data_IF_901299500239
#
_entry.id   IF_901299500239
#
_cell.length_a   1.000
_cell.length_b   1.000
_cell.length_c   1.000
_cell.angle_alpha   90.00
_cell.angle_beta   90.00
_cell.angle_gamma   90.00
#
_symmetry.space_group_name_H-M   'P 1'
#
loop_
_entity.id
_entity.type
_entity.pdbx_description
1 polymer ?
#
# COMPACT_ATOMS: atom_id res chain seq x y z
N UNK A 1 -35.90 0.48 -0.13
CA UNK A 1 -34.39 0.04 0.64
C UNK A 1 -33.95 -1.08 0.06
N UNK A 2 -32.30 -1.13 -0.02
CA UNK A 2 -32.27 -2.17 -0.75
C UNK A 2 -31.56 -3.15 0.69
N UNK A 3 -31.38 -4.48 0.76
CA UNK A 3 -30.89 -5.65 1.48
C UNK A 3 -30.14 -6.61 0.73
N UNK A 4 -28.75 -7.03 1.72
CA UNK A 4 -27.87 -8.08 1.29
C UNK A 4 -27.15 -8.61 2.36
N UNK A 5 -26.53 -9.97 1.64
CA UNK A 5 -25.72 -10.59 2.86
C UNK A 5 -23.96 -9.58 2.30
N UNK A 6 -23.19 -9.32 3.35
CA UNK A 6 -22.24 -8.70 2.73
C UNK A 6 -21.15 -8.58 4.18
N UNK A 7 -20.29 -8.07 4.44
CA UNK A 7 -19.34 -7.67 5.47
C UNK A 7 -20.19 -6.81 6.73
N UNK A 8 -20.64 -7.16 7.88
CA UNK A 8 -20.86 -6.41 8.69
C UNK A 8 -20.78 -4.78 9.05
N UNK A 9 -20.29 -4.10 7.96
CA UNK A 9 -20.14 -3.08 8.12
C UNK A 9 -20.11 -2.03 6.39
N UNK A 10 -20.72 -1.07 6.38
CA UNK A 10 -21.12 -0.25 5.04
C UNK A 10 -19.95 -0.61 4.48
N UNK A 11 -19.67 -1.45 3.23
CA UNK A 11 -18.79 -1.85 2.32
C UNK A 11 -18.93 -1.13 1.12
N UNK A 12 -17.88 -1.54 0.16
CA UNK A 12 -17.97 -0.54 -1.19
C UNK A 12 -19.38 -0.79 -2.02
N UNK A 13 -20.44 -1.43 -1.76
CA UNK A 13 -21.42 -1.78 -2.70
C UNK A 13 -22.53 -0.75 -2.07
N UNK A 14 -22.55 -0.94 -0.61
CA UNK A 14 -23.52 -0.29 0.63
C UNK A 14 -23.07 1.47 -0.08
N UNK A 15 -21.63 1.68 0.42
CA UNK A 15 -21.21 3.32 0.12
C UNK A 15 -21.37 3.45 -1.57
N UNK A 16 -21.82 2.77 -2.68
CA UNK A 16 -21.69 3.15 -3.86
C UNK A 16 -23.32 3.69 -3.59
N UNK A 17 -24.69 2.44 -3.57
CA UNK A 17 -25.24 2.44 -3.33
C UNK A 17 -26.34 3.84 -2.86
N UNK A 18 -25.65 4.12 -1.43
CA UNK A 18 -25.70 5.27 -0.71
C UNK A 18 -25.48 6.82 -1.98
N UNK A 19 -24.14 7.03 -2.17
CA UNK A 19 -23.71 7.93 -3.17
C UNK A 19 -24.13 8.72 -4.22
N UNK A 20 -24.27 7.27 -5.07
CA UNK A 20 -25.72 7.49 -6.53
C UNK A 20 -26.90 7.65 -6.41
N UNK A 21 -27.44 7.64 -4.93
CA UNK A 21 -29.04 7.66 -4.70
C UNK A 21 -29.54 6.24 -5.20
N UNK A 22 -29.11 5.38 -5.30
CA UNK A 22 -29.79 4.52 -6.15
C UNK A 22 -30.65 3.74 -5.21
N UNK A 23 -30.31 4.09 -3.34
CA UNK A 23 -30.61 3.65 -2.58
C UNK A 23 -31.05 4.73 -1.38
N UNK A 24 -32.06 4.95 -0.57
CA UNK A 24 -32.15 5.68 0.41
C UNK A 24 -31.36 5.05 1.74
N UNK A 25 -31.79 4.19 1.91
CA UNK A 25 -31.21 3.27 2.55
C UNK A 25 -30.70 1.67 2.07
N UNK A 26 -29.63 1.08 3.05
CA UNK A 26 -28.97 -0.37 2.51
C UNK A 26 -29.15 -1.09 3.86
N UNK A 27 -29.52 -2.28 3.85
CA UNK A 27 -29.34 -3.10 4.99
C UNK A 27 -28.63 -4.32 5.02
N UNK A 28 -27.40 -4.44 5.18
CA UNK A 28 -26.56 -5.70 5.24
C UNK A 28 -26.60 -6.31 6.67
N UNK A 29 -26.68 -8.11 6.11
CA UNK A 29 -26.47 -9.17 7.27
C UNK A 29 -24.81 -9.47 6.93
N UNK A 30 -24.49 -9.76 8.39
CA UNK A 30 -23.14 -10.84 7.48
C UNK A 30 -23.55 -11.95 7.47
N UNK A 31 -22.76 -12.52 5.92
CA UNK A 31 -22.67 -13.94 5.74
C UNK A 31 -22.90 -15.02 6.68
N UNK A 32 -23.54 -16.01 6.96
CA UNK A 32 -23.68 -17.09 7.72
C UNK A 32 -22.72 -17.74 7.95
N UNK A 33 -21.98 -18.55 8.38
CA UNK A 33 -21.15 -19.93 8.12
C UNK A 33 -21.37 -21.02 8.23
N UNK A 34 -22.40 -20.77 8.34
CA UNK A 34 -23.53 -21.78 8.50
C UNK A 34 -24.58 -22.27 7.57
N UNK A 35 -25.00 -22.92 6.74
CA UNK A 35 -26.19 -22.93 5.81
C UNK A 35 -27.39 -23.19 6.14
N UNK A 36 -27.85 -22.73 7.36
CA UNK A 36 -29.02 -22.95 7.59
C UNK A 36 -30.03 -21.83 8.38
N UNK A 37 -29.36 -20.74 8.05
CA UNK A 37 -30.71 -19.59 8.23
C UNK A 37 -30.85 -19.08 7.35
N UNK A 38 -32.61 -18.84 7.10
CA UNK A 38 -33.40 -18.36 6.23
C UNK A 38 -32.54 -16.86 6.36
N UNK A 39 -32.35 -16.22 5.16
CA UNK A 39 -31.29 -15.31 4.98
C UNK A 39 -32.14 -13.94 5.40
N UNK A 40 -33.46 -13.84 5.34
CA UNK A 40 -34.56 -12.84 5.75
C UNK A 40 -34.76 -11.88 6.74
N UNK A 41 -34.96 -13.57 7.89
CA UNK A 41 -34.50 -13.24 9.22
C UNK A 41 -33.03 -13.00 9.28
N UNK A 42 -32.05 -12.70 9.29
CA UNK A 42 -31.02 -12.77 9.37
C UNK A 42 -31.20 -10.96 10.09
N UNK A 43 -30.13 -11.10 11.27
CA UNK A 43 -29.57 -9.46 12.14
C UNK A 43 -28.96 -8.77 11.11
N UNK A 44 -29.52 -8.03 10.93
CA UNK A 44 -28.97 -6.82 9.65
C UNK A 44 -28.37 -5.33 10.58
N UNK A 45 -27.57 -4.78 9.63
CA UNK A 45 -27.85 -3.26 10.16
C UNK A 45 -28.04 -2.73 8.51
N UNK A 46 -29.00 -1.72 9.10
CA UNK A 46 -29.66 -0.85 7.81
C UNK A 46 -28.28 0.74 8.10
N UNK A 47 -28.29 1.00 6.76
CA UNK A 47 -27.26 2.18 6.75
C UNK A 47 -28.04 3.51 5.65
N UNK A 48 -27.91 4.83 6.05
CA UNK A 48 -28.21 5.78 5.32
C UNK A 48 -27.48 7.16 5.64
N UNK A 49 -27.52 7.66 4.56
CA UNK A 49 -27.21 9.28 4.82
C UNK A 49 -28.31 10.39 4.98
N UNK A 50 -27.84 11.33 6.28
CA UNK A 50 -28.78 12.12 6.74
C UNK A 50 -27.55 13.22 6.35
N UNK A 51 -28.52 14.57 6.71
CA UNK A 51 -27.45 16.17 6.72
C UNK A 51 -27.69 15.97 8.28
N UNK A 52 -26.37 16.20 8.67
CA UNK A 52 -27.02 16.55 10.44
C UNK A 52 -26.34 17.65 10.57
N UNK A 53 -26.54 18.66 11.24
CA UNK A 53 -26.02 19.71 12.24
C UNK A 53 -25.52 18.86 12.90
N UNK A 54 -25.33 17.97 13.74
CA UNK A 54 -24.33 18.00 14.89
C UNK A 54 -23.22 16.86 14.32
N UNK A 55 -22.12 16.70 15.06
CA UNK A 55 -20.95 15.45 14.56
C UNK A 55 -21.44 14.69 14.04
N UNK A 56 -20.68 14.03 12.97
CA UNK A 56 -21.31 12.36 12.63
C UNK A 56 -20.29 11.74 13.02
N UNK A 57 -21.27 10.20 13.79
CA UNK A 57 -20.80 9.30 14.50
C UNK A 57 -19.31 8.74 13.53
N UNK A 58 -18.73 8.36 14.28
CA UNK A 58 -17.33 7.40 14.05
C UNK A 58 -17.95 6.25 12.97
N UNK A 59 -17.95 6.45 11.84
CA UNK A 59 -17.74 5.14 11.16
C UNK A 59 -16.48 4.32 10.70
N UNK A 60 -16.50 2.88 10.54
CA UNK A 60 -15.18 2.07 10.36
C UNK A 60 -15.81 2.50 8.64
N UNK A 61 -15.60 2.46 7.43
CA UNK A 61 -15.64 2.32 6.14
C UNK A 61 -14.55 1.22 5.88
N UNK A 62 -15.21 0.24 5.40
CA UNK A 62 -14.46 -1.13 4.99
C UNK A 62 -14.26 -0.85 3.34
N UNK A 63 -13.41 -1.24 2.73
CA UNK A 63 -13.19 -1.58 1.50
C UNK A 63 -13.27 -3.62 1.71
N UNK A 64 -15.19 -3.47 1.12
CA UNK A 64 -15.41 -4.81 0.75
C UNK A 64 -14.39 -5.70 -0.22
N UNK A 65 -15.01 -6.63 -0.49
CA UNK A 65 -14.63 -7.67 -1.89
C UNK A 65 -15.16 -7.18 -2.72
N UNK A 66 -14.29 -6.49 -3.65
CA UNK A 66 -14.18 -5.38 -4.68
C UNK A 66 -15.26 -6.16 -6.09
N UNK A 67 -16.47 -6.42 -5.72
CA UNK A 67 -16.95 -7.35 -6.48
C UNK A 67 -17.32 -6.48 -7.88
N UNK A 68 -17.40 -4.68 -8.18
CA UNK A 68 -16.83 -3.82 -9.24
C UNK A 68 -16.25 -3.59 -9.25
N UNK A 69 -15.84 -3.54 -10.43
CA UNK A 69 -14.58 -2.48 -10.96
C UNK A 69 -15.16 -1.28 -10.66
N UNK A 70 -14.00 -0.19 -11.05
CA UNK A 70 -14.06 1.45 -10.58
C UNK A 70 -14.66 1.56 -11.74
N UNK A 71 -15.63 2.13 -11.95
CA UNK A 71 -16.35 2.57 -13.15
C UNK A 71 -15.29 3.97 -13.68
N UNK A 72 -14.73 4.00 -14.65
CA UNK A 72 -13.64 5.15 -14.90
C UNK A 72 -12.13 4.32 -14.50
N UNK A 73 -11.74 3.24 -14.65
CA UNK A 73 -10.72 2.61 -14.66
C UNK A 73 -9.71 2.74 -13.01
N UNK A 74 -8.57 2.30 -12.98
CA UNK A 74 -7.66 2.86 -12.14
C UNK A 74 -7.88 4.52 -11.73
N UNK A 75 -8.35 5.82 -11.97
CA UNK A 75 -8.23 6.83 -12.12
C UNK A 75 -9.46 7.51 -11.44
N UNK A 76 -10.59 6.83 -11.11
CA UNK A 76 -11.54 7.24 -10.51
C UNK A 76 -11.37 7.17 -8.94
N UNK A 77 -11.61 7.90 -7.66
CA UNK A 77 -11.26 7.92 -6.84
C UNK A 77 -11.83 6.98 -5.97
N UNK A 78 -10.92 6.49 -4.97
CA UNK A 78 -11.59 5.10 -4.35
C UNK A 78 -13.18 5.61 -3.67
N UNK A 79 -13.55 4.58 -3.38
CA UNK A 79 -15.55 5.30 -3.02
C UNK A 79 -15.54 5.31 -1.59
N UNK A 80 -15.06 4.40 -0.64
CA UNK A 80 -14.19 5.32 0.76
C UNK A 80 -13.92 6.48 0.97
N UNK A 81 -13.05 7.31 -0.37
CA UNK A 81 -12.96 8.59 -0.05
C UNK A 81 -13.95 9.34 -0.46
N UNK A 82 -14.33 9.21 -1.53
CA UNK A 82 -15.77 9.94 -1.38
C UNK A 82 -16.57 10.19 -0.52
N UNK A 83 -16.84 8.81 -0.35
CA UNK A 83 -18.44 8.56 1.33
C UNK A 83 -17.59 9.30 2.81
N UNK A 84 -15.99 9.49 2.65
CA UNK A 84 -15.58 10.10 3.77
C UNK A 84 -15.59 12.01 3.62
N UNK A 85 -15.60 12.12 1.74
CA UNK A 85 -15.69 13.65 1.85
C UNK A 85 -17.40 14.41 2.29
N UNK A 86 -18.23 13.66 1.89
CA UNK A 86 -19.74 13.40 2.55
C UNK A 86 -20.21 13.80 3.81
N UNK A 87 -18.78 13.00 4.77
CA UNK A 87 -19.28 12.95 6.04
C UNK A 87 -18.71 14.78 6.36
N UNK A 88 -17.70 14.71 6.34
CA UNK A 88 -17.20 15.61 6.37
C UNK A 88 -17.60 16.67 5.90
N UNK A 89 -18.39 17.38 4.81
CA UNK A 89 -19.32 18.12 4.37
C UNK A 89 -20.83 18.00 5.57
N UNK A 90 -21.15 17.51 6.40
CA UNK A 90 -22.13 17.10 7.06
C UNK A 90 -23.41 16.05 6.53
N UNK A 91 -23.32 15.26 5.52
CA UNK A 91 -23.78 14.39 5.55
C UNK A 91 -23.69 13.13 5.82
N UNK A 92 -23.89 12.58 7.02
CA UNK A 92 -23.34 12.10 8.08
C UNK A 92 -23.95 10.52 7.49
N UNK A 93 -23.48 8.91 8.13
CA UNK A 93 -23.50 8.18 7.29
C UNK A 93 -23.61 7.68 8.74
N UNK A 94 -25.12 7.02 8.73
CA UNK A 94 -25.77 6.49 10.54
C UNK A 94 -26.19 5.16 10.25
N UNK A 95 -26.61 4.32 11.18
CA UNK A 95 -26.72 2.84 11.16
C UNK A 95 -27.99 2.57 12.66
N UNK A 96 -28.85 1.81 12.10
CA UNK A 96 -29.79 1.75 13.20
C UNK A 96 -29.75 -0.13 12.79
N UNK A 97 -30.04 -1.26 14.07
CA UNK A 97 -30.52 -2.67 13.81
C UNK A 97 -31.36 -3.00 12.89
N UNK A 98 -31.95 -3.63 12.26
CA UNK A 98 -32.68 -4.11 11.49
C UNK A 98 -32.47 -5.37 11.21
N UNK A 99 -33.56 -5.89 9.97
CA UNK A 99 -33.88 -7.33 9.70
C UNK A 99 -33.61 -7.55 7.60
N UNK A 100 -33.07 -8.20 7.00
CA UNK A 100 -33.11 -8.36 5.68
C UNK A 100 -34.56 -8.53 5.34
N UNK A 101 -35.43 -9.03 6.08
CA UNK A 101 -36.91 -8.29 5.70
C UNK A 101 -37.36 -7.18 5.31
N UNK A 102 -36.89 -6.37 6.03
CA UNK A 102 -37.14 -4.83 6.15
C UNK A 102 -37.05 -4.26 4.35
N UNK A 103 -36.08 -4.63 4.04
CA UNK A 103 -35.53 -4.08 2.54
C UNK A 103 -36.93 -4.17 1.73
N UNK A 104 -37.02 -3.37 0.61
CA UNK A 104 -37.85 -3.65 -0.49
C UNK A 104 -37.26 -4.65 -1.60
N UNK A 105 -36.31 -5.04 -1.77
CA UNK A 105 -35.12 -5.97 -2.18
C UNK A 105 -34.10 -5.61 -1.77
N UNK A 106 -34.06 -7.39 -1.39
CA UNK A 106 -32.92 -8.17 -1.34
C UNK A 106 -32.08 -9.19 -1.89
N UNK A 107 -30.99 -9.25 -2.10
CA UNK A 107 -30.23 -10.55 -2.87
C UNK A 107 -29.12 -11.08 -1.99
N UNK A 108 -29.41 -12.54 -1.90
CA UNK A 108 -28.47 -12.97 -0.57
C UNK A 108 -27.59 -14.29 -1.70
N UNK A 109 -26.17 -13.90 -1.83
CA UNK A 109 -25.39 -15.30 -1.68
C UNK A 109 -24.89 -16.19 -0.77
N UNK A 110 -24.95 -17.51 -0.90
CA UNK A 110 -25.17 -18.75 0.66
C UNK A 110 -24.10 -19.53 -0.70
N UNK A 111 -23.53 -20.30 0.58
CA UNK A 111 -22.73 -21.30 0.79
C UNK A 111 -23.63 -22.35 1.13
N UNK A 112 -24.47 -23.54 0.37
CA UNK A 112 -25.09 -24.47 0.94
C UNK A 112 -24.14 -25.94 1.80
N UNK A 113 -23.32 -25.91 1.09
CA UNK A 113 -22.56 -27.28 1.59
C UNK A 113 -21.06 -26.76 0.94
N UNK A 114 -19.99 -26.85 1.45
CA UNK A 114 -18.36 -26.81 1.93
C UNK A 114 -17.89 -28.48 2.47
N UNK A 115 -17.69 -29.01 1.66
CA UNK A 115 -16.67 -30.31 1.53
C UNK A 115 -15.76 -29.87 2.04
N UNK A 116 -14.60 -30.31 2.86
CA UNK A 116 -13.07 -29.86 2.72
C UNK A 116 -12.39 -30.39 1.54
N UNK A 117 -11.39 -29.29 1.01
CA UNK A 117 -11.08 -29.68 -0.64
C UNK A 117 -9.74 -30.74 -0.32
N UNK A 118 -9.08 -30.87 0.76
CA UNK A 118 -8.54 -31.77 1.15
C UNK A 118 -8.57 -32.37 2.25
N UNK A 119 -8.95 -33.86 1.99
CA UNK A 119 -9.55 -35.25 2.83
C UNK A 119 -8.96 -36.25 2.75
N UNK A 120 -7.88 -36.93 3.23
CA UNK A 120 -7.37 -38.36 2.97
C UNK A 120 -8.87 -38.90 3.05
N UNK A 121 -10.05 -38.81 3.05
CA UNK A 121 -11.30 -39.51 3.09
C UNK A 121 -11.64 -39.83 1.15
N UNK A 122 -10.77 -41.14 1.02
CA UNK A 122 -11.40 -41.80 -0.06
C UNK A 122 -13.09 -42.27 -0.93
N UNK A 123 -13.22 -40.74 -1.25
CA UNK A 123 -14.46 -40.63 -1.75
C UNK A 123 -15.05 -40.05 -2.13
N UNK A 124 -15.05 -38.59 -1.17
CA UNK A 124 -15.45 -37.48 -1.09
C UNK A 124 -15.25 -36.88 -2.09
N UNK A 125 -16.24 -36.44 -3.01
CA UNK A 125 -16.13 -34.93 -3.69
C UNK A 125 -16.06 -33.81 -3.13
N UNK A 126 -15.51 -32.85 -3.63
CA UNK A 126 -15.47 -31.92 -3.06
C UNK A 126 -16.10 -31.21 -3.49
N UNK A 127 -17.43 -31.24 -2.75
CA UNK A 127 -18.98 -30.36 -3.04
C UNK A 127 -18.95 -28.71 -2.35
N UNK A 128 -18.84 -27.79 -3.48
CA UNK A 128 -18.98 -26.45 -3.45
C UNK A 128 -20.54 -26.36 -4.26
N UNK A 129 -21.27 -25.92 -3.76
CA UNK A 129 -22.86 -25.33 -3.54
C UNK A 129 -23.15 -24.04 -3.44
N UNK A 130 -23.38 -23.33 -4.16
CA UNK A 130 -23.88 -21.82 -4.06
C UNK A 130 -24.80 -21.25 -4.63
N UNK A 131 -25.86 -20.78 -3.52
CA UNK A 131 -27.50 -20.52 -4.34
C UNK A 131 -26.89 -19.04 -4.07
N UNK A 132 -27.76 -18.25 -4.88
CA UNK A 132 -28.30 -16.88 -5.41
C UNK A 132 -29.41 -16.92 -5.72
N UNK A 133 -30.29 -15.75 -4.39
CA UNK A 133 -31.75 -15.47 -4.58
C UNK A 133 -32.11 -13.75 -4.36
N UNK A 134 -33.10 -13.36 -5.14
CA UNK A 134 -33.56 -12.35 -5.35
C UNK A 134 -34.89 -12.06 -4.99
N UNK A 135 -34.88 -11.39 -3.76
CA UNK A 135 -36.45 -11.05 -3.68
C UNK A 135 -36.67 -9.66 -3.76
N UNK A 136 -38.00 -9.34 -3.81
CA UNK A 136 -39.00 -8.00 -4.24
C UNK A 136 -40.13 -8.20 -3.25
N UNK A 137 -40.34 -7.12 -2.90
CA UNK A 137 -41.50 -6.75 -1.88
C UNK A 137 -42.37 -6.73 -3.03
N UNK A 138 -43.91 -7.78 -2.80
CA UNK A 138 -44.88 -7.47 -3.72
C UNK A 138 -45.92 -7.26 -2.29
N UNK A 139 -46.48 -5.91 -1.82
CA UNK A 139 -47.39 -5.75 -0.50
C UNK A 139 -46.19 -5.68 0.48
N UNK A 140 -46.74 -6.70 1.69
CA UNK A 140 -46.53 -6.81 2.86
C UNK A 140 -45.41 -8.11 2.63
N UNK A 141 -45.10 -8.79 1.77
CA UNK A 141 -44.89 -9.95 1.64
C UNK A 141 -43.11 -9.57 0.45
N UNK A 142 -41.94 -10.31 0.87
CA UNK A 142 -40.69 -10.96 0.10
C UNK A 142 -41.24 -11.86 -0.66
N UNK A 143 -41.51 -11.51 -2.22
CA UNK A 143 -41.06 -12.63 -3.05
C UNK A 143 -39.85 -12.94 -3.75
N UNK A 144 -39.79 -14.22 -3.60
CA UNK A 144 -38.28 -14.67 -4.30
C UNK A 144 -38.84 -14.60 -6.54
N UNK A 145 -38.21 -13.46 -6.72
CA UNK A 145 -38.31 -13.45 -7.94
C UNK A 145 -36.94 -13.80 -9.05
N UNK A 146 -36.15 -14.25 -8.61
CA UNK A 146 -35.10 -14.88 -8.98
C UNK A 146 -34.16 -16.13 -8.17
N UNK A 147 -33.83 -16.88 -9.07
CA UNK A 147 -32.89 -18.13 -7.61
C UNK A 147 -31.97 -18.72 -8.65
N UNK A 148 -30.53 -18.73 -8.46
CA UNK A 148 -29.67 -19.54 -9.46
C UNK A 148 -28.58 -20.00 -8.30
N UNK A 149 -28.65 -21.80 -8.22
CA UNK A 149 -28.09 -22.73 -7.71
C UNK A 149 -26.71 -22.78 -8.98
N UNK A 150 -25.34 -23.04 -8.19
CA UNK A 150 -24.43 -22.75 -8.91
C UNK A 150 -23.14 -24.16 -7.57
N UNK A 151 -22.80 -25.14 -8.77
CA UNK A 151 -22.82 -26.47 -7.87
C UNK A 151 -20.80 -26.86 -8.83
N UNK A 152 -20.00 -26.92 -7.43
CA UNK A 152 -18.67 -26.78 -8.11
C UNK A 152 -18.43 -28.28 -7.45
N UNK A 153 -17.91 -29.46 -8.40
CA UNK A 153 -16.88 -30.23 -7.72
C UNK A 153 -15.97 -30.68 -8.10
N UNK A 154 -15.29 -31.28 -7.25
CA UNK A 154 -13.69 -31.90 -8.00
C UNK A 154 -14.00 -33.53 -7.88
N UNK A 155 -14.31 -33.82 -8.67
CA UNK A 155 -14.70 -35.32 -8.84
C UNK A 155 -13.50 -36.38 -9.34
N UNK A 156 -12.94 -37.07 -8.92
CA UNK A 156 -11.44 -38.29 -9.14
C UNK A 156 -11.87 -38.30 -10.53
N UNK A 157 -10.66 -38.10 -11.15
CA UNK A 157 -10.49 -37.95 -12.58
C UNK A 157 -10.91 -39.92 -12.95
N UNK A 158 -11.57 -39.92 -13.83
CA UNK A 158 -12.15 -41.51 -14.53
C UNK A 158 -11.13 -42.56 -13.97
N UNK A 159 -9.55 -42.07 -14.32
CA UNK A 159 -8.38 -43.14 -13.65
C UNK A 159 -7.93 -42.53 -12.65
N UNK A 160 -8.12 -43.44 -11.34
CA UNK A 160 -7.15 -42.74 -10.08
C UNK A 160 -5.67 -43.05 -10.13
N UNK A 161 -5.44 -41.58 -11.10
CA UNK A 161 -4.14 -41.25 -10.99
C UNK A 161 -3.49 -40.54 -9.18
N UNK A 162 -2.51 -41.32 -8.67
CA UNK A 162 -2.11 -40.87 -7.45
C UNK A 162 -1.19 -39.27 -7.62
N UNK A 163 -1.23 -38.66 -7.18
CA UNK A 163 -0.56 -37.15 -7.53
C UNK A 163 -0.70 -36.87 -5.89
N UNK A 164 0.39 -35.68 -6.45
CA UNK A 164 0.92 -34.70 -4.89
C UNK A 164 0.12 -33.63 -5.15
N UNK A 165 -1.03 -33.32 -3.91
CA UNK A 165 -1.45 -31.51 -3.95
C UNK A 165 -0.71 -30.84 -3.37
N UNK A 166 -0.52 -29.50 -3.75
CA UNK A 166 0.18 -29.11 -3.27
C UNK A 166 -0.76 -27.71 -3.09
N UNK A 167 -1.29 -27.82 -1.79
CA UNK A 167 -2.76 -26.79 -0.78
C UNK A 167 -1.94 -25.70 0.08
N UNK A 168 -1.44 -25.02 -0.22
CA UNK A 168 -1.15 -23.58 0.51
C UNK A 168 0.63 -24.56 1.06
N UNK A 169 0.78 -23.73 2.52
CA UNK A 169 2.44 -23.50 2.20
C UNK A 169 2.44 -24.84 3.73
N UNK A 170 1.18 -25.43 3.87
CA UNK A 170 1.70 -26.25 4.43
C UNK A 170 1.71 -28.34 3.90
N UNK A 171 2.73 -28.25 4.01
CA UNK A 171 2.91 -30.09 3.93
C UNK A 171 2.13 -30.79 2.41
N UNK A 172 2.87 -31.72 1.56
CA UNK A 172 1.74 -31.80 0.21
C UNK A 172 1.26 -33.63 0.65
N UNK A 173 0.13 -33.48 0.60
CA UNK A 173 -0.85 -34.49 0.57
C UNK A 173 -0.67 -35.72 -0.81
N UNK A 174 -0.89 -36.74 -0.41
CA UNK A 174 -0.91 -37.62 -1.37
C UNK A 174 -2.94 -37.84 -1.35
N UNK A 175 -2.68 -37.78 -2.99
CA UNK A 175 -4.39 -37.77 -3.43
C UNK A 175 -4.48 -38.71 -4.82
N UNK A 176 -5.93 -38.61 -5.42
CA UNK A 176 -5.89 -38.94 -6.86
C UNK A 176 -5.92 -37.79 -7.43
N UNK A 177 -5.43 -37.65 -8.61
CA UNK A 177 -6.17 -36.65 -10.21
C UNK A 177 -7.94 -36.30 -9.67
N UNK A 178 -7.70 -35.25 -10.06
CA UNK A 178 -9.44 -34.55 -9.62
C UNK A 178 -10.06 -34.19 -10.72
N UNK A 179 -10.92 -34.15 -11.60
CA UNK A 179 -11.24 -33.79 -12.60
C UNK A 179 -12.20 -31.92 -12.22
N UNK A 180 -11.85 -31.18 -12.09
CA UNK A 180 -13.28 -30.19 -12.09
C UNK A 180 -14.32 -30.02 -12.79
N UNK A 181 -15.67 -30.43 -12.06
CA UNK A 181 -16.97 -30.20 -12.81
C UNK A 181 -17.41 -29.06 -12.46
N UNK A 182 -18.16 -28.32 -13.33
CA UNK A 182 -19.17 -27.30 -12.71
C UNK A 182 -20.23 -26.85 -13.47
N UNK A 183 -21.47 -27.17 -12.62
CA UNK A 183 -22.78 -26.83 -13.10
C UNK A 183 -23.31 -25.73 -12.97
N UNK A 184 -24.13 -25.12 -14.18
CA UNK A 184 -24.58 -23.89 -13.78
C UNK A 184 -23.42 -22.23 -13.66
N UNK A 185 -22.20 -22.89 -14.04
CA UNK A 185 -21.27 -21.75 -13.30
C UNK A 185 -20.69 -21.67 -14.71
N UNK A 186 -20.57 -20.53 -14.81
CA UNK A 186 -20.24 -19.86 -16.42
C UNK A 186 -18.23 -20.25 -16.44
N UNK A 187 -17.72 -20.59 -17.19
CA UNK A 187 -16.52 -20.84 -17.76
C UNK A 187 -15.72 -19.98 -17.75
N UNK A 188 -14.32 -20.75 -16.57
CA UNK A 188 -12.79 -20.33 -15.77
C UNK A 188 -12.53 -18.98 -16.13
N UNK A 189 -11.98 -18.86 -15.01
CA UNK A 189 -11.45 -17.01 -14.17
C UNK A 189 -12.62 -16.75 -13.24
N UNK A 190 -13.98 -16.46 -13.94
CA UNK A 190 -14.80 -15.79 -13.06
C UNK A 190 -15.50 -16.80 -11.84
N UNK A 191 -15.13 -16.31 -10.61
CA UNK A 191 -15.83 -16.57 -9.13
C UNK A 191 -17.57 -16.62 -9.81
N UNK A 192 -18.36 -16.91 -9.99
CA UNK A 192 -20.13 -16.50 -9.86
C UNK A 192 -19.81 -15.64 -11.87
N UNK A 193 -21.31 -15.55 -12.23
CA UNK A 193 -21.18 -14.42 -12.89
C UNK A 193 -21.39 -13.30 -12.32
N UNK A 194 -20.16 -12.19 -12.37
CA UNK A 194 -19.90 -11.12 -11.32
C UNK A 194 -20.98 -10.42 -10.91
N UNK A 195 -20.88 -10.45 -9.74
CA UNK A 195 -22.48 -10.13 -8.66
C UNK A 195 -22.56 -8.33 -9.55
N UNK A 196 -22.05 -7.81 -9.82
CA UNK A 196 -21.98 -7.33 -11.35
C UNK A 196 -23.15 -7.05 -12.17
N UNK A 197 -23.00 -8.61 -12.78
CA UNK A 197 -24.13 -8.69 -13.65
C UNK A 197 -25.72 -8.74 -13.56
N UNK A 198 -25.58 -9.25 -11.67
CA UNK A 198 -26.94 -9.66 -11.42
C UNK A 198 -27.10 -7.90 -10.90
N UNK A 199 -26.63 -6.66 -10.52
CA UNK A 199 -26.61 -5.43 -9.72
C UNK A 199 -26.68 -4.92 -10.59
N UNK A 200 -26.18 -5.04 -11.75
CA UNK A 200 -26.37 -3.93 -13.26
C UNK A 200 -27.32 -4.70 -14.53
N UNK A 201 -27.39 -5.54 -14.84
CA UNK A 201 -28.15 -6.39 -15.86
C UNK A 201 -29.24 -6.70 -15.19
N UNK A 202 -29.53 -7.35 -13.94
CA UNK A 202 -30.80 -7.80 -13.21
C UNK A 202 -31.40 -7.30 -13.06
N UNK A 203 -31.02 -6.32 -11.59
CA UNK A 203 -31.41 -5.09 -10.54
C UNK A 203 -31.70 -3.85 -11.59
N UNK A 204 -30.94 -3.56 -12.63
CA UNK A 204 -30.99 -2.59 -13.00
C UNK A 204 -30.11 -1.14 -12.41
N UNK A 205 -29.35 -1.53 -11.59
CA UNK A 205 -28.87 -0.51 -10.48
C UNK A 205 -27.37 0.08 -10.96
N UNK A 206 -27.67 1.51 -11.09
CA UNK A 206 -26.20 1.89 -11.70
C UNK A 206 -25.24 2.51 -10.27
N UNK A 207 -24.28 1.73 -10.64
CA UNK A 207 -23.28 1.62 -9.29
C UNK A 207 -21.97 2.78 -9.32
N UNK A 208 -22.27 3.12 -10.82
CA UNK A 208 -20.91 4.20 -11.39
C UNK A 208 -21.19 5.47 -10.29
N UNK A 209 -19.92 6.04 -9.57
CA UNK A 209 -19.67 6.97 -8.80
C UNK A 209 -20.02 8.30 -10.48
N UNK A 210 -20.47 9.05 -10.01
CA UNK A 210 -20.62 9.69 -11.28
C UNK A 210 -19.06 10.57 -11.92
N UNK A 211 -18.70 10.39 -12.70
CA UNK A 211 -17.21 10.69 -13.56
C UNK A 211 -17.80 12.19 -13.50
N UNK A 212 -16.40 13.07 -13.43
CA UNK A 212 -16.53 14.40 -14.15
C UNK A 212 -16.18 15.39 -12.97
N UNK A 213 -16.46 15.22 -11.65
CA UNK A 213 -16.65 16.10 -10.43
C UNK A 213 -15.54 16.06 -9.23
N UNK A 214 -15.39 14.84 -8.70
CA UNK A 214 -14.71 14.15 -7.73
C UNK A 214 -13.19 14.95 -7.08
N UNK A 215 -12.37 14.69 -7.92
CA UNK A 215 -11.08 15.22 -7.72
C UNK A 215 -11.09 16.48 -7.91
N UNK A 216 -11.57 17.08 -8.48
CA UNK A 216 -11.49 19.25 -8.57
C UNK A 216 -12.35 19.52 -7.46
N UNK A 217 -13.60 18.92 -6.83
CA UNK A 217 -13.98 19.19 -6.02
C UNK A 217 -14.04 18.56 -4.60
N UNK A 218 -12.84 17.64 -4.59
CA UNK A 218 -12.40 17.37 -3.45
C UNK A 218 -11.45 18.03 -3.26
N UNK A 219 -10.55 18.11 -4.20
CA UNK A 219 -9.36 19.13 -3.80
C UNK A 219 -9.35 20.65 -3.31
N UNK A 220 -10.64 21.29 -3.97
CA UNK A 220 -10.83 22.19 -3.99
C UNK A 220 -11.35 22.48 -2.03
N UNK A 221 -12.47 21.36 -2.00
CA UNK A 221 -13.02 21.16 -0.25
C UNK A 221 -11.73 20.69 0.60
N UNK A 222 -10.48 20.05 0.46
CA UNK A 222 -9.52 19.76 0.97
C UNK A 222 -9.07 21.36 1.30
N UNK A 223 -8.57 21.61 0.37
CA UNK A 223 -7.79 23.21 0.09
C UNK A 223 -8.60 24.28 1.43
N UNK A 224 -9.86 24.17 1.31
CA UNK A 224 -10.49 24.81 2.07
C UNK A 224 -10.60 24.38 3.47
N UNK A 225 -10.87 23.56 3.98
CA UNK A 225 -10.26 22.26 4.90
C UNK A 225 -8.93 22.78 5.44
N UNK A 226 -8.06 22.85 4.64
CA UNK A 226 -6.34 23.53 5.12
C UNK A 226 -6.55 24.94 5.76
N UNK A 227 -7.26 25.62 4.83
CA UNK A 227 -7.30 26.47 4.96
C UNK A 227 -8.62 27.34 6.44
N UNK A 228 -8.76 26.65 7.05
CA UNK A 228 -9.63 26.79 8.51
C UNK A 228 -8.34 26.89 9.44
N UNK A 229 -8.21 27.86 10.43
CA UNK A 229 -7.01 27.43 11.50
C UNK A 229 -6.92 27.24 12.16
N UNK A 230 -6.42 26.50 13.13
CA UNK A 230 -6.37 25.87 14.80
C UNK A 230 -6.24 24.17 14.27
N UNK A 231 -6.24 23.36 14.94
CA UNK A 231 -6.57 21.62 15.10
C UNK A 231 -7.47 21.34 13.87
N UNK A 232 -6.90 20.35 13.29
CA UNK A 232 -8.22 19.88 12.68
C UNK A 232 -8.79 18.75 13.05
N UNK A 233 -10.32 18.91 13.24
CA UNK A 233 -11.52 17.78 13.37
C UNK A 233 -10.87 15.63 13.16
N UNK A 234 -10.91 15.25 13.88
CA UNK A 234 -10.75 13.76 13.45
C UNK A 234 -10.98 13.39 12.05
N UNK A 235 -12.18 13.62 11.79
CA UNK A 235 -12.97 13.21 10.51
C UNK A 235 -12.36 13.87 9.39
N UNK A 236 -11.74 15.55 9.44
CA UNK A 236 -11.04 15.94 8.48
C UNK A 236 -9.67 15.48 8.28
N UNK A 237 -8.83 14.89 9.07
CA UNK A 237 -7.59 14.17 9.42
C UNK A 237 -7.47 13.10 8.50
N UNK A 238 -8.93 12.24 9.11
CA UNK A 238 -8.97 11.04 8.50
C UNK A 238 -9.25 11.05 6.46
N UNK A 239 -10.14 12.31 6.19
CA UNK A 239 -10.25 12.12 4.82
C UNK A 239 -9.27 12.51 4.64
N UNK A 240 -7.79 13.71 5.29
CA UNK A 240 -6.97 13.97 4.35
C UNK A 240 -6.04 12.64 4.21
N UNK A 241 -5.70 11.80 5.36
CA UNK A 241 -5.34 10.86 5.25
C UNK A 241 -5.91 9.53 4.41
N UNK A 242 -7.00 9.49 3.76
CA UNK A 242 -7.24 8.65 2.60
C UNK A 242 -6.70 9.01 1.66
N UNK A 243 -7.13 10.41 1.23
CA UNK A 243 -6.83 11.26 -0.22
C UNK A 243 -5.76 11.10 -0.32
N UNK A 244 -4.79 10.67 1.15
CA UNK A 244 -2.57 11.22 0.72
C UNK A 244 -2.51 9.67 0.23
N UNK A 245 -3.31 8.75 0.82
CA UNK A 245 -3.29 6.85 0.49
C UNK A 245 -4.06 6.76 -1.27
N UNK A 246 -4.41 7.38 -1.58
CA UNK A 246 -5.13 7.55 -3.17
C UNK A 246 -4.06 7.35 -4.10
N UNK A 247 -3.41 8.45 -3.60
CA UNK A 247 -1.50 8.53 -4.26
C UNK A 247 -1.12 7.21 -5.10
N UNK A 248 -0.67 7.15 -6.02
CA UNK A 248 0.35 6.09 -6.60
C UNK A 248 1.56 7.05 -6.76
N UNK A 249 2.70 6.22 -6.34
CA UNK A 249 4.20 6.88 -6.81
C UNK A 249 4.33 7.29 -8.38
N UNK A 250 3.44 6.73 -8.93
CA UNK A 250 3.60 7.44 -10.59
C UNK A 250 2.65 8.98 -11.20
N UNK A 251 2.01 9.48 -9.85
CA UNK A 251 1.27 10.23 -10.27
C UNK A 251 2.45 11.75 -10.55
N UNK A 252 1.75 12.26 -12.07
CA UNK A 252 2.36 13.61 -12.34
C UNK A 252 1.71 14.63 -11.91
N UNK A 253 2.18 15.38 -10.67
CA UNK A 253 1.91 16.86 -10.59
C UNK A 253 2.09 17.96 -11.57
N UNK A 254 1.01 18.96 -11.82
CA UNK A 254 1.11 19.40 -13.06
C UNK A 254 1.94 20.99 -11.99
N UNK A 255 2.21 22.25 -13.14
CA UNK A 255 2.28 23.17 -12.31
C UNK A 255 1.05 23.79 -11.54
N UNK A 256 0.06 23.25 -11.83
CA UNK A 256 -1.28 24.37 -11.77
C UNK A 256 -1.73 23.87 -10.24
N UNK A 257 -1.34 21.93 -10.01
CA UNK A 257 -1.47 21.52 -9.02
C UNK A 257 -0.52 21.71 -8.09
N UNK A 258 0.90 21.71 -8.02
CA UNK A 258 1.92 22.14 -7.30
C UNK A 258 1.61 23.15 -6.13
N UNK A 259 1.23 24.07 -5.89
CA UNK A 259 0.76 24.74 -4.72
C UNK A 259 0.25 24.20 -3.92
N UNK A 260 -1.00 23.32 -4.29
CA UNK A 260 -2.07 22.34 -3.58
C UNK A 260 -1.55 21.55 -2.39
N UNK A 261 0.02 20.43 -3.57
CA UNK A 261 0.50 19.47 -3.19
C UNK A 261 1.42 19.81 -2.05
N UNK A 262 2.33 20.92 -2.58
CA UNK A 262 2.73 21.91 -1.83
C UNK A 262 2.42 21.66 -0.33
N UNK A 263 1.01 22.60 0.21
CA UNK A 263 0.38 22.65 0.85
C UNK A 263 0.47 21.68 1.86
N UNK A 264 -0.23 20.56 1.46
CA UNK A 264 -0.56 18.98 1.84
C UNK A 264 1.01 18.31 2.49
N UNK A 265 2.14 18.92 1.63
CA UNK A 265 3.24 18.19 2.78
C UNK A 265 3.61 19.43 4.01
N UNK A 266 3.39 20.79 3.07
CA UNK A 266 4.25 21.12 4.40
C UNK A 266 3.27 21.18 5.69
N UNK A 267 2.18 21.36 6.05
CA UNK A 267 1.06 21.44 6.89
C UNK A 267 1.04 20.80 7.97
N UNK A 268 1.60 21.44 9.04
CA UNK A 268 2.58 21.04 10.17
C UNK A 268 1.42 19.97 11.24
N UNK A 269 -0.10 20.23 10.67
CA UNK A 269 -1.70 19.47 11.92
C UNK A 269 -1.07 17.90 11.10
N UNK A 270 -0.62 17.77 9.44
CA UNK A 270 -0.81 16.47 8.64
C UNK A 270 0.53 15.61 9.20
N UNK A 271 0.26 14.53 8.65
CA UNK A 271 1.48 13.51 8.41
C UNK A 271 1.57 13.17 6.99
N UNK A 272 3.06 14.03 6.11
CA UNK A 272 2.42 13.97 5.28
C UNK A 272 2.80 12.87 4.23
N UNK A 273 2.21 11.96 3.41
CA UNK A 273 2.70 10.55 2.68
C UNK A 273 4.08 11.02 1.90
N UNK A 274 5.07 9.55 1.81
CA UNK A 274 5.68 9.53 0.85
C UNK A 274 5.77 9.50 -0.55
N UNK A 275 4.61 9.35 -1.03
CA UNK A 275 4.67 9.14 -2.30
C UNK A 275 4.38 10.92 -2.81
N UNK A 276 3.87 11.77 -1.72
CA UNK A 276 3.55 13.27 -2.32
C UNK A 276 4.60 13.59 -2.53
N UNK A 277 5.66 13.42 -1.52
CA UNK A 277 7.27 14.07 -1.31
C UNK A 277 7.63 13.73 -2.81
N UNK A 278 7.91 12.54 -3.19
CA UNK A 278 8.65 11.52 -4.35
C UNK A 278 7.45 12.65 -5.56
N UNK A 279 6.49 12.75 -5.88
CA UNK A 279 5.57 13.02 -6.74
C UNK A 279 5.98 14.85 -6.74
N UNK A 280 6.56 15.33 -5.98
CA UNK A 280 6.93 16.71 -5.96
C UNK A 280 8.19 16.94 -6.11
N UNK A 281 9.50 15.90 -5.67
CA UNK A 281 10.65 15.77 -5.89
C UNK A 281 10.60 15.36 -7.54
N UNK A 282 10.25 14.79 -8.25
CA UNK A 282 9.99 14.72 -9.70
C UNK A 282 9.62 16.41 -10.34
N UNK A 283 8.91 16.66 -9.98
CA UNK A 283 8.36 17.81 -10.51
C UNK A 283 9.31 19.41 -10.04
N UNK A 284 9.71 19.00 -9.15
CA UNK A 284 10.89 20.05 -8.83
C UNK A 284 12.22 19.50 -10.01
N UNK A 285 12.18 18.20 -10.29
CA UNK A 285 13.57 17.48 -11.02
C UNK A 285 13.26 18.20 -12.23
N UNK A 286 12.21 18.32 -12.72
CA UNK A 286 11.78 18.97 -14.11
C UNK A 286 11.75 20.12 -14.33
N UNK A 287 11.47 20.99 -13.15
CA UNK A 287 11.35 22.53 -13.10
C UNK A 287 12.34 22.89 -12.01
N UNK A 288 13.34 23.08 -11.98
CA UNK A 288 13.85 23.24 -10.89
C UNK A 288 14.34 24.60 -9.95
N UNK A 289 13.31 25.90 -10.94
CA UNK A 289 13.00 27.06 -9.95
C UNK A 289 12.29 26.23 -8.69
N UNK A 290 11.28 25.03 -8.70
CA UNK A 290 10.44 24.78 -7.65
C UNK A 290 11.23 24.11 -6.38
N UNK A 291 12.55 23.78 -6.64
CA UNK A 291 13.54 23.29 -5.26
C UNK A 291 13.79 24.04 -3.66
N UNK A 292 14.10 25.27 -3.90
CA UNK A 292 14.24 25.95 -2.93
C UNK A 292 13.30 26.29 -1.91
N UNK A 293 11.78 26.26 -2.63
CA UNK A 293 10.50 25.50 -1.71
C UNK A 293 10.38 24.64 -1.21
N UNK A 294 10.22 23.60 -2.23
CA UNK A 294 10.24 22.43 -1.27
C UNK A 294 11.66 21.98 -0.26
N UNK A 295 12.74 22.31 -0.56
CA UNK A 295 13.87 22.30 0.15
C UNK A 295 13.68 22.53 1.59
N UNK A 296 13.04 23.82 1.61
CA UNK A 296 12.77 24.32 3.23
C UNK A 296 11.70 23.56 3.71
N UNK A 297 10.33 23.57 2.90
CA UNK A 297 9.35 22.76 3.67
C UNK A 297 10.02 21.18 3.97
N UNK A 298 10.37 20.51 3.18
CA UNK A 298 11.62 19.19 3.47
C UNK A 298 12.24 19.42 4.68
N UNK A 299 13.24 20.18 5.03
CA UNK A 299 14.05 20.73 5.88
C UNK A 299 13.21 21.09 7.40
N UNK A 300 12.32 21.61 7.34
CA UNK A 300 10.90 22.27 8.26
C UNK A 300 10.28 21.11 8.87
N UNK A 301 9.66 20.06 7.84
CA UNK A 301 9.71 18.39 8.49
C UNK A 301 10.18 17.53 9.02
N UNK A 302 12.00 17.45 8.90
CA UNK A 302 12.55 16.69 9.18
C UNK A 302 12.84 17.33 10.78
N UNK A 303 12.41 18.16 11.03
CA UNK A 303 12.59 19.03 12.60
C UNK A 303 11.27 18.33 13.62
N UNK A 304 10.44 17.19 12.98
CA UNK A 304 9.14 17.23 13.63
C UNK A 304 9.24 16.02 13.93
N UNK A 305 7.86 15.40 14.72
CA UNK A 305 7.54 13.86 15.01
C UNK A 305 8.58 13.10 14.60
N UNK A 306 8.58 11.39 14.83
CA UNK A 306 8.71 10.81 14.30
C UNK A 306 8.16 10.21 12.54
N UNK A 307 6.93 10.63 12.70
CA UNK A 307 5.61 10.29 11.61
C UNK A 307 6.40 11.32 11.13
N UNK A 308 6.31 12.56 11.02
CA UNK A 308 6.96 13.72 10.32
C UNK A 308 8.06 13.80 9.52
N UNK A 309 9.05 12.94 9.73
CA UNK A 309 10.62 13.18 9.56
C UNK A 309 10.67 12.59 7.94
N UNK A 310 10.00 12.62 7.26
CA UNK A 310 10.12 12.26 5.53
C UNK A 310 11.06 13.19 5.11
N UNK A 311 12.29 12.38 5.12
CA UNK A 311 13.52 13.23 4.35
C UNK A 311 13.69 12.82 2.38
N UNK A 312 12.73 11.93 2.38
CA UNK A 312 12.75 11.50 0.99
C UNK A 312 12.95 12.22 -0.44
N UNK A 313 12.15 13.46 -0.28
CA UNK A 313 12.07 14.35 -1.13
C UNK A 313 13.54 15.07 -1.38
N UNK A 314 14.34 15.36 -0.24
CA UNK A 314 15.28 16.19 0.37
C UNK A 314 16.65 14.99 -0.60
N UNK A 315 16.47 13.52 -0.58
CA UNK A 315 17.51 13.13 -1.17
C UNK A 315 17.78 13.24 -2.62
N UNK A 316 16.96 13.77 -3.50
CA UNK A 316 16.94 14.11 -4.94
C UNK A 316 17.07 15.76 -5.16
N UNK A 317 17.25 16.68 -3.74
CA UNK A 317 17.23 17.80 -4.35
C UNK A 317 19.05 17.96 -4.91
N UNK A 318 18.93 18.92 -5.85
CA UNK A 318 20.49 19.57 -6.39
C UNK A 318 21.50 19.81 -5.65
N UNK A 319 22.73 19.69 -5.63
CA UNK A 319 23.61 20.20 -4.60
C UNK A 319 23.98 21.63 -4.24
N UNK A 320 23.43 22.33 -5.35
CA UNK A 320 23.11 23.65 -5.04
C UNK A 320 22.42 24.23 -4.15
N UNK A 321 20.78 23.36 -4.36
CA UNK A 321 19.86 23.52 -3.26
C UNK A 321 19.95 23.31 -1.52
N UNK A 322 21.08 22.24 -2.01
CA UNK A 322 21.35 21.38 -0.66
C UNK A 322 22.38 22.70 0.64
N UNK A 323 23.28 23.33 -0.21
CA UNK A 323 24.40 24.01 0.31
C UNK A 323 23.82 24.93 1.40
N UNK A 324 23.25 25.72 1.25
CA UNK A 324 22.75 26.82 2.49
C UNK A 324 22.09 26.12 3.73
N UNK A 325 21.98 24.31 3.38
CA UNK A 325 21.55 23.65 4.85
C UNK A 325 22.81 22.74 4.78
N UNK A 326 23.76 23.06 4.79
CA UNK A 326 24.92 21.84 4.89
C UNK A 326 25.03 21.64 6.65
N UNK A 327 25.16 23.12 7.40
CA UNK A 327 25.25 22.66 8.90
C UNK A 327 23.83 21.86 9.57
N UNK A 328 22.56 22.32 8.64
CA UNK A 328 21.57 21.13 9.30
C UNK A 328 22.38 19.67 9.20
N UNK A 329 22.75 19.52 7.99
CA UNK A 329 22.99 18.25 7.40
C UNK A 329 24.07 17.71 8.34
N UNK A 330 24.87 18.28 8.70
CA UNK A 330 25.87 17.98 9.33
C UNK A 330 25.72 17.25 11.08
N UNK A 331 24.81 18.76 11.29
CA UNK A 331 24.13 17.89 12.73
C UNK A 331 23.04 16.78 12.73
N UNK A 332 22.44 16.68 11.47
CA UNK A 332 21.58 15.60 11.31
C UNK A 332 22.34 14.15 11.58
N UNK A 333 23.20 14.32 10.98
CA UNK A 333 24.18 13.20 10.96
C UNK A 333 24.53 12.43 12.68
N UNK A 334 24.82 13.80 13.19
CA UNK A 334 24.94 13.60 14.64
C UNK A 334 23.76 13.44 15.70
N UNK A 335 22.84 13.33 15.01
CA UNK A 335 21.65 13.36 16.13
C UNK A 335 21.05 11.73 16.18
N UNK A 336 21.40 11.05 16.75
CA UNK A 336 20.81 9.14 17.06
C UNK A 336 19.70 9.34 16.53
N UNK A 337 18.49 9.70 17.09
CA UNK A 337 17.13 9.32 16.92
C UNK A 337 16.45 10.11 15.43
N UNK A 338 16.86 11.15 14.85
CA UNK A 338 16.73 12.07 13.37
C UNK A 338 17.47 11.59 12.21
N UNK A 339 18.66 11.11 12.57
CA UNK A 339 19.17 10.23 11.33
C UNK A 339 18.83 9.28 10.99
N UNK A 340 18.16 8.03 11.47
CA UNK A 340 17.38 7.27 11.05
C UNK A 340 16.16 7.50 9.75
N UNK A 341 15.70 8.66 10.33
CA UNK A 341 14.36 9.04 9.31
C UNK A 341 15.09 9.95 8.29
N UNK A 342 16.11 10.10 8.51
CA UNK A 342 17.01 10.95 7.55
C UNK A 342 18.03 10.71 6.65
N UNK A 343 17.77 9.38 6.27
CA UNK A 343 18.84 8.55 5.95
C UNK A 343 19.20 8.64 4.53
N UNK A 344 18.31 8.45 4.11
CA UNK A 344 18.39 9.07 2.45
C UNK A 344 19.41 10.57 2.31
N UNK A 345 18.87 11.37 2.97
CA UNK A 345 18.92 12.83 2.82
C UNK A 345 20.92 12.96 3.46
N UNK A 346 21.37 12.00 3.89
CA UNK A 346 22.67 11.78 4.78
C UNK A 346 23.80 11.02 4.02
N UNK A 347 23.05 10.78 2.68
CA UNK A 347 23.81 10.10 1.46
C UNK A 347 24.73 11.36 0.60
N UNK A 348 23.85 12.60 0.86
CA UNK A 348 24.19 13.81 0.44
C UNK A 348 25.56 14.77 1.22
N UNK A 349 25.94 14.13 2.05
CA UNK A 349 27.24 14.58 2.75
C UNK A 349 28.20 14.37 1.86
N UNK A 350 28.55 13.61 0.40
CA UNK A 350 29.37 13.22 -0.44
C UNK A 350 29.46 14.56 -1.06
N UNK A 351 28.44 15.47 -1.29
CA UNK A 351 28.22 16.80 -1.48
C UNK A 351 29.69 17.99 -0.62
N UNK A 352 29.65 17.53 0.09
CA UNK A 352 30.58 18.79 1.34
C UNK A 352 32.20 18.48 1.09
N UNK A 353 32.47 18.06 -0.21
CA UNK A 353 33.65 18.00 -0.27
C UNK A 353 34.57 16.59 0.71
N UNK A 354 35.78 17.22 1.51
CA UNK A 354 36.32 15.89 2.32
C UNK A 354 35.87 15.65 3.85
N UNK A 355 35.57 16.76 4.53
CA UNK A 355 34.81 17.05 5.61
C UNK A 355 33.52 15.93 5.75
N UNK A 356 32.36 16.05 4.62
CA UNK A 356 31.62 15.32 4.09
C UNK A 356 31.56 13.93 4.50
N UNK A 357 32.52 13.14 3.18
CA UNK A 357 33.20 12.41 3.32
C UNK A 357 33.60 11.63 4.73
N UNK A 358 34.53 12.41 5.41
CA UNK A 358 34.48 12.08 6.80
C UNK A 358 33.08 11.86 7.35
N UNK A 359 32.54 12.62 7.41
CA UNK A 359 31.10 12.08 8.23
C UNK A 359 30.76 11.27 7.55
N UNK A 360 30.50 10.87 6.63
CA UNK A 360 30.09 9.41 5.50
C UNK A 360 30.59 8.21 6.42
N UNK A 361 31.88 8.23 6.79
CA UNK A 361 32.72 7.16 7.15
C UNK A 361 32.97 7.03 8.32
N UNK A 362 32.25 8.05 9.87
CA UNK A 362 32.36 8.20 10.86
C UNK A 362 30.66 7.42 11.12
N UNK A 363 29.75 7.59 10.15
CA UNK A 363 28.36 6.94 10.26
C UNK A 363 28.24 5.85 9.93
N UNK A 364 29.20 5.08 9.29
CA UNK A 364 29.83 3.82 9.31
C UNK A 364 30.03 3.16 10.56
N UNK A 365 31.06 3.92 11.42
CA UNK A 365 31.63 3.51 13.13
C UNK A 365 30.53 3.65 13.75
N UNK A 366 29.84 4.68 13.79
CA UNK A 366 28.48 5.05 14.53
C UNK A 366 27.78 3.41 14.82
N UNK A 367 27.38 3.16 13.13
CA UNK A 367 26.21 2.12 13.32
C UNK A 367 26.73 1.10 13.98
N UNK A 368 27.86 0.74 14.53
CA UNK A 368 28.49 -0.12 15.09
C UNK A 368 27.62 -0.35 16.48
N UNK A 369 27.46 1.03 16.93
CA UNK A 369 26.71 1.03 18.22
C UNK A 369 25.07 0.71 18.41
N UNK A 370 24.70 0.63 17.07
CA UNK A 370 23.17 0.41 17.92
C UNK A 370 22.76 -1.35 17.32
N UNK A 371 21.93 -2.32 17.60
CA UNK A 371 21.30 -3.21 17.63
C UNK A 371 19.89 -3.20 17.01
N UNK A 372 19.43 -4.44 16.40
CA UNK A 372 17.87 -4.61 15.64
C UNK A 372 17.95 -4.14 14.41
N UNK A 373 17.48 -3.35 14.08
CA UNK A 373 17.62 -2.59 13.03
C UNK A 373 17.82 -1.51 12.33
N UNK A 374 18.34 -0.69 13.48
CA UNK A 374 18.71 0.87 13.37
C UNK A 374 19.92 1.16 13.23
N UNK A 375 20.73 0.29 13.36
CA UNK A 375 21.92 0.36 12.50
C UNK A 375 22.02 0.76 11.38
N UNK A 376 21.10 0.02 10.43
CA UNK A 376 21.39 -0.08 9.17
C UNK A 376 21.17 1.30 8.16
N UNK A 377 20.54 2.37 9.25
CA UNK A 377 19.98 3.76 8.49
C UNK A 377 21.52 4.45 8.62
N UNK A 378 21.91 4.53 9.77
CA UNK A 378 23.50 4.77 9.74
C UNK A 378 24.67 4.30 8.41
N UNK A 379 24.62 3.20 8.76
CA UNK A 379 25.69 2.39 8.10
C UNK A 379 25.20 2.49 5.95
N UNK A 380 23.94 2.53 5.97
CA UNK A 380 23.71 2.52 4.34
C UNK A 380 24.55 3.89 4.26
N UNK A 381 23.68 5.11 4.81
CA UNK A 381 23.77 6.18 4.25
C UNK A 381 25.58 6.26 3.99
N UNK A 382 26.15 6.02 4.91
CA UNK A 382 28.31 6.16 4.89
C UNK A 382 27.98 5.48 3.69
N UNK A 383 27.72 4.32 3.75
CA UNK A 383 28.66 3.28 2.20
C UNK A 383 28.05 3.46 1.16
N UNK A 384 26.73 3.83 1.15
CA UNK A 384 26.08 4.63 -0.32
C UNK A 384 26.71 5.90 -0.59
N UNK A 385 26.58 6.87 0.25
CA UNK A 385 27.38 8.13 0.15
C UNK A 385 28.95 8.35 -0.42
N UNK A 386 29.53 7.05 0.04
CA UNK A 386 31.08 6.80 -0.27
C UNK A 386 31.21 6.46 -1.53
N UNK A 387 30.27 5.60 -2.29
CA UNK A 387 29.93 4.56 -3.02
C UNK A 387 29.86 5.53 -4.37
N UNK A 388 28.62 6.74 -4.34
CA UNK A 388 28.19 8.06 -4.92
C UNK A 388 29.57 8.69 -4.63
N UNK A 389 30.25 8.79 -3.83
CA UNK A 389 31.64 10.23 -3.97
C UNK A 389 32.39 9.69 -4.79
N UNK A 390 32.80 8.22 -5.10
CA UNK A 390 33.54 7.47 -5.94
C UNK A 390 34.93 7.78 -5.56
N UNK A 391 36.01 8.67 -6.95
CA UNK A 391 37.01 9.02 -6.61
C UNK A 391 37.44 10.32 -5.86
N UNK A 392 36.69 10.93 -5.88
CA UNK A 392 36.12 12.37 -4.73
C UNK A 392 36.61 11.57 -3.36
N UNK A 393 36.35 10.66 -2.99
CA UNK A 393 36.95 9.89 -1.86
C UNK A 393 37.63 9.16 -1.66
N UNK A 394 38.53 8.56 -2.71
CA UNK A 394 39.60 8.12 -2.71
C UNK A 394 40.74 8.18 -1.82
N UNK A 395 41.23 9.11 -0.91
CA UNK A 395 42.01 9.25 0.16
C UNK A 395 41.02 8.39 1.41
N UNK A 396 40.31 8.57 1.50
CA UNK A 396 39.42 7.40 2.60
C UNK A 396 39.60 5.85 1.68
N UNK A 397 40.61 5.55 1.24
CA UNK A 397 40.52 3.72 1.01
C UNK A 397 41.57 3.23 1.92
N UNK A 398 41.90 3.78 2.12
CA UNK A 398 43.06 3.08 2.89
C UNK A 398 42.36 2.76 4.57
N UNK A 399 41.21 3.61 4.59
CA UNK A 399 40.49 3.70 6.17
C UNK A 399 39.23 2.54 5.84
N UNK A 400 38.78 2.52 4.76
CA UNK A 400 37.95 1.70 4.59
C UNK A 400 38.31 0.15 4.54
N UNK A 401 39.57 0.31 3.80
CA UNK A 401 40.40 -1.28 4.35
C UNK A 401 40.94 -1.75 5.04
N UNK A 402 40.99 -0.86 6.27
CA UNK A 402 41.46 -1.24 7.59
C UNK A 402 39.91 -1.67 8.28
N UNK A 403 38.76 -0.96 7.95
CA UNK A 403 37.66 -1.92 8.29
C UNK A 403 37.33 -3.15 7.77
N UNK A 404 37.27 -2.89 6.73
CA UNK A 404 37.47 -4.76 6.38
C UNK A 404 38.17 -5.53 6.40
N UNK A 405 39.19 -5.28 7.05
CA UNK A 405 40.04 -6.21 7.79
C UNK A 405 39.94 -6.35 9.22
N UNK A 406 39.01 -5.75 9.75
CA UNK A 406 38.66 -5.29 11.23
C UNK A 406 36.88 -6.00 11.23
N UNK A 407 36.48 -6.48 10.12
CA UNK A 407 35.63 -7.22 10.25
C UNK A 407 34.09 -6.21 10.72
N UNK A 408 34.47 -4.71 10.76
CA UNK A 408 33.46 -3.99 11.22
C UNK A 408 32.61 -3.78 8.92
N UNK A 409 32.93 -4.50 7.96
CA UNK A 409 32.47 -3.79 6.91
C UNK A 409 31.34 -5.06 6.73
N UNK A 410 30.06 -5.13 6.39
CA UNK A 410 28.95 -6.36 5.96
C UNK A 410 29.21 -6.66 4.88
N UNK A 411 29.68 -7.81 4.98
CA UNK A 411 29.64 -9.06 3.64
C UNK A 411 28.46 -9.98 3.82
N UNK A 412 27.53 -10.16 3.91
CA UNK A 412 26.15 -10.32 4.04
C UNK A 412 25.15 -10.05 2.80
N UNK A 413 24.45 -10.68 2.00
CA UNK A 413 23.50 -10.93 1.00
C UNK A 413 23.56 -9.17 0.39
N UNK A 414 22.67 -8.69 0.35
CA UNK A 414 22.80 -7.04 -0.28
C UNK A 414 24.38 -5.95 0.16
N UNK A 415 24.46 -6.20 1.13
CA UNK A 415 25.56 -5.60 2.11
C UNK A 415 26.87 -6.03 0.84
N UNK A 416 26.61 -7.61 0.72
CA UNK A 416 28.74 -7.33 0.44
C UNK A 416 28.34 -6.82 -1.13
N UNK A 417 27.66 -6.75 -1.77
CA UNK A 417 27.36 -6.38 -2.93
C UNK A 417 27.58 -4.86 -3.07
N UNK A 418 27.27 -3.75 -1.76
CA UNK A 418 27.27 -2.87 -1.78
C UNK A 418 28.58 -2.30 -1.55
N UNK A 419 29.60 -3.49 -0.43
CA UNK A 419 30.27 -3.16 -0.18
C UNK A 419 31.69 -3.49 -0.71
N UNK A 420 31.28 -4.25 -2.03
CA UNK A 420 32.16 -4.21 -3.56
C UNK A 420 32.13 -3.57 -4.06
N UNK A 421 30.81 -2.85 -4.72
CA UNK A 421 31.27 -1.74 -5.18
C UNK A 421 31.52 -0.45 -4.87
N UNK A 422 31.25 -0.59 -2.96
CA UNK A 422 32.35 0.77 -2.52
C UNK A 422 33.74 0.73 -2.69
N UNK A 423 34.19 -0.43 -1.84
CA UNK A 423 35.48 -0.24 -2.41
C UNK A 423 36.59 -0.07 -3.90
N UNK A 424 35.34 -0.62 -5.32
CA UNK A 424 35.78 -0.74 -6.35
C UNK A 424 35.86 1.00 -6.78
N UNK A 425 34.48 1.93 -6.56
CA UNK A 425 34.71 3.07 -6.53
C UNK A 425 35.81 3.99 -5.71
N UNK A 426 35.90 3.55 -4.72
CA UNK A 426 37.31 4.16 -3.78
C UNK A 426 38.75 4.03 -4.33
N UNK A 427 38.85 2.82 -5.77
CA UNK A 427 39.68 3.46 -6.62
C UNK A 427 40.44 1.82 -5.96
N UNK A 428 40.52 0.84 -4.88
CA UNK A 428 40.88 0.16 -4.51
C UNK A 428 41.00 -1.31 -5.36
N UNK A 429 42.23 -1.44 -5.88
CA UNK A 429 42.38 -3.03 -6.34
C UNK A 429 41.82 -4.02 -5.62
N UNK A 430 41.20 -5.18 -7.08
CA UNK A 430 40.15 -5.92 -6.31
C UNK A 430 41.16 -6.88 -5.96
N UNK A 431 42.25 -7.30 -6.00
CA UNK A 431 43.49 -8.40 -5.70
C UNK A 431 43.54 -7.78 -4.34
N UNK A 432 43.24 -6.31 -3.77
CA UNK A 432 43.79 -6.29 -2.47
C UNK A 432 42.90 -6.25 -1.52
N UNK A 433 41.75 -6.07 -1.73
CA UNK A 433 40.66 -6.70 -0.60
C UNK A 433 39.99 -7.56 -1.22
N UNK A 434 39.89 -8.76 -1.83
CA UNK A 434 39.57 -10.25 -1.97
C UNK A 434 39.03 -11.06 -1.09
N UNK A 435 40.33 -11.13 -0.50
CA UNK A 435 40.32 -12.73 0.47
C UNK A 435 39.18 -12.77 1.72
N UNK A 436 38.46 -10.92 2.22
CA UNK A 436 37.61 -10.94 3.17
C UNK A 436 36.12 -11.56 2.56
N UNK A 437 36.16 -11.27 0.99
CA UNK A 437 35.02 -11.81 0.44
C UNK A 437 34.79 -12.76 0.36
N UNK A 438 36.07 -14.04 0.31
CA UNK A 438 36.00 -15.68 -0.28
C UNK A 438 36.46 -16.26 1.04
N UNK A 439 36.30 -15.86 2.46
CA UNK A 439 36.55 -16.58 3.59
C UNK A 439 35.04 -16.01 4.57
N UNK A 440 34.72 -16.70 5.10
CA UNK A 440 33.74 -17.34 6.23
C UNK A 440 32.28 -17.85 5.58
N UNK A 441 30.72 -17.23 6.36
CA UNK A 441 30.21 -17.73 6.31
C UNK A 441 29.05 -17.78 5.18
N UNK A 442 29.56 -16.77 4.69
CA UNK A 442 29.00 -15.91 3.12
C UNK A 442 29.53 -15.77 2.06
N UNK A 443 30.59 -16.53 2.28
CA UNK A 443 31.97 -16.69 0.85
C UNK A 443 31.26 -16.66 -0.31
N UNK A 444 31.93 -15.36 -1.22
CA UNK A 444 31.72 -16.31 -2.31
C UNK A 444 32.75 -16.98 -3.51
N UNK A 445 32.31 -17.65 -3.96
CA UNK A 445 33.48 -17.74 -5.10
C UNK A 445 34.21 -17.11 -5.93
N UNK A 446 35.22 -17.40 -6.12
CA UNK A 446 36.09 -16.74 -7.12
C UNK A 446 35.65 -16.21 -8.46
N UNK A 447 35.49 -17.31 -9.17
CA UNK A 447 34.07 -16.80 -10.79
C UNK A 447 33.28 -15.53 -10.48
N UNK A 448 32.80 -16.10 -9.35
CA UNK A 448 30.98 -14.86 -8.91
C UNK A 448 31.91 -13.37 -8.29
N UNK A 449 32.97 -13.72 -7.72
CA UNK A 449 33.84 -12.26 -7.35
C UNK A 449 34.25 -11.56 -8.24
N UNK A 450 35.23 -12.61 -9.54
CA UNK A 450 35.44 -11.77 -10.37
C UNK A 450 34.07 -11.35 -11.49
N UNK A 451 33.15 -12.11 -11.97
CA UNK A 451 31.71 -11.73 -12.29
C UNK A 451 31.30 -10.39 -11.65
N UNK A 452 30.98 -10.37 -10.39
CA UNK A 452 31.05 -8.98 -9.29
C UNK A 452 31.66 -7.44 -10.11
N UNK A 453 32.70 -7.85 -9.84
CA UNK A 453 33.73 -6.81 -10.44
C UNK A 453 34.02 -6.49 -11.59
N UNK A 454 33.73 -7.27 -12.56
CA UNK A 454 33.37 -7.08 -14.06
C UNK A 454 32.26 -5.92 -14.05
N UNK A 455 30.75 -6.38 -13.22
CA UNK A 455 29.75 -6.09 -13.74
C UNK A 455 29.89 -4.70 -12.85
N UNK A 456 30.49 -4.53 -11.74
CA UNK A 456 30.38 -2.89 -11.15
C UNK A 456 31.18 -2.38 -11.52
N UNK A 457 32.55 -2.62 -12.39
CA UNK A 457 33.32 -1.72 -12.91
C UNK A 457 32.40 -1.02 -14.23
N UNK A 458 31.83 -1.57 -15.02
CA UNK A 458 31.07 -1.51 -16.24
C UNK A 458 29.89 -0.91 -15.76
N UNK A 459 28.72 -0.99 -14.81
CA UNK A 459 28.25 -0.19 -13.85
C UNK A 459 28.02 -0.12 -12.63
N UNK A 460 28.66 0.79 -12.24
CA UNK A 460 28.66 1.10 -10.37
C UNK A 460 27.10 0.64 -9.83
N UNK A 461 27.08 -0.22 -9.16
CA UNK A 461 26.17 0.01 -8.36
C UNK A 461 26.07 0.36 -6.80
N UNK A 462 25.59 1.55 -6.31
CA UNK A 462 25.73 2.54 -5.26
C UNK A 462 24.16 2.01 -4.37
N UNK A 463 23.63 1.39 -4.98
CA UNK A 463 22.06 1.37 -4.37
C UNK A 463 21.54 0.33 -3.44
N UNK A 464 21.08 -0.19 -2.71
CA UNK A 464 20.24 -0.90 -1.45
C UNK A 464 19.49 -1.01 -1.57
#
# INVERSE_FOLDING_TARGET
>A
MLGYLGASSCDTTCQRLLLNGQARAVVIAARPREASADPLALPATRWWLERSGAPCPEVTLSQGDNILPRSGGADAPPTDLVMAARIVSGECLLSAPATLAEADTVWAGQSLQTAPRYGTASGAAALIVNRRQVWQRQGEVLVEVSQRTSVRADEIFPWPVPVWHWGGIEKPHSGYLRRRVNWNRASWFEALPPMRDLLLDTLGLDLDLPAGGTDAALTAQIAALLDTPGPLAPEVSALIARFQQSFSVNMKITPQDWPFYLRLFSDPRLTPDADIGFALSRAATARPELWPVLAEAGFTRLAGTKKERRAAVLREAPAEVLAPYRDRIFALARDPERRIEGGGLLQRLRDFGPEGQAALLWLIDDAGRFSGESWQAPYLAGMIGLCKAGPAAQALAPEMRRRLDAGQIRLNGAYLDLALSTLLQLGIPPEDFRAPFETGKNAITPAKFDQRVKRFRARPDCGF
#
